data_IF_874120608981
#
_entry.id   IF_874120608981
#
_cell.length_a   1.000
_cell.length_b   1.000
_cell.length_c   1.000
_cell.angle_alpha   90.00
_cell.angle_beta   90.00
_cell.angle_gamma   90.00
#
_symmetry.space_group_name_H-M   'P 1'
#
loop_
_entity.id
_entity.type
_entity.pdbx_description
1 polymer ?
#
# COMPACT_ATOMS: atom_id res chain seq x y z
N UNK A 1 14.81 -39.64 -53.99
CA UNK A 1 13.70 -39.18 -54.60
C UNK A 1 12.62 -40.48 -54.35
N UNK A 2 11.94 -40.19 -53.71
CA UNK A 2 10.47 -40.98 -53.57
C UNK A 2 10.59 -42.02 -52.72
N UNK A 3 10.36 -42.41 -51.96
CA UNK A 3 10.21 -43.52 -50.66
C UNK A 3 9.00 -43.32 -50.52
N UNK A 4 7.99 -44.01 -51.18
CA UNK A 4 6.33 -44.42 -50.73
C UNK A 4 6.16 -46.03 -50.02
N UNK A 5 6.12 -45.66 -48.47
CA UNK A 5 5.72 -46.69 -48.11
C UNK A 5 4.00 -46.81 -48.67
N UNK A 6 4.01 -48.29 -49.16
CA UNK A 6 2.64 -48.25 -49.38
C UNK A 6 2.08 -49.31 -48.07
N UNK A 7 0.65 -48.54 -47.24
CA UNK A 7 0.17 -49.17 -46.28
C UNK A 7 -1.27 -50.19 -47.07
N UNK A 8 -0.75 -51.02 -47.10
CA UNK A 8 -2.06 -52.54 -47.53
C UNK A 8 -2.91 -52.58 -46.55
N UNK A 9 -4.53 -52.46 -46.81
CA UNK A 9 -5.44 -52.44 -46.35
C UNK A 9 -5.76 -53.92 -46.91
N UNK A 10 -5.56 -54.95 -45.76
CA UNK A 10 -6.63 -56.57 -45.73
C UNK A 10 -7.55 -56.01 -45.26
N UNK A 11 -8.96 -56.51 -46.55
CA UNK A 11 -9.95 -56.83 -46.75
C UNK A 11 -10.43 -58.56 -46.12
N UNK A 12 -10.83 -58.73 -45.15
CA UNK A 12 -11.41 -59.72 -44.94
C UNK A 12 -13.04 -60.14 -44.11
N UNK A 13 -13.72 -60.39 -44.69
CA UNK A 13 -15.37 -60.15 -44.27
C UNK A 13 -15.53 -61.13 -43.44
N UNK A 14 -16.55 -61.07 -42.28
CA UNK A 14 -16.90 -61.89 -41.45
C UNK A 14 -18.21 -61.15 -40.13
N UNK A 15 -19.04 -60.75 -40.11
CA UNK A 15 -20.15 -60.92 -39.80
C UNK A 15 -19.84 -60.74 -37.91
N UNK A 16 -20.61 -59.43 -36.99
CA UNK A 16 -21.22 -59.72 -35.67
C UNK A 16 -20.82 -60.25 -34.44
N UNK A 17 -19.76 -59.56 -33.98
CA UNK A 17 -20.39 -59.49 -32.14
C UNK A 17 -19.63 -58.41 -31.50
N UNK A 18 -20.32 -57.25 -31.03
CA UNK A 18 -20.55 -56.44 -29.98
C UNK A 18 -18.76 -55.89 -29.60
N UNK A 19 -18.07 -55.05 -30.31
CA UNK A 19 -17.59 -53.87 -29.85
C UNK A 19 -18.22 -53.58 -28.76
N UNK A 20 -17.49 -53.71 -27.39
CA UNK A 20 -17.81 -52.90 -26.47
C UNK A 20 -17.83 -51.26 -26.88
N UNK A 21 -18.55 -50.30 -27.14
CA UNK A 21 -18.16 -48.70 -27.43
C UNK A 21 -17.78 -48.51 -26.23
N UNK A 22 -16.26 -48.28 -26.08
CA UNK A 22 -15.79 -47.38 -25.23
C UNK A 22 -16.19 -45.97 -25.13
N UNK A 23 -17.50 -46.04 -24.20
CA UNK A 23 -18.28 -45.09 -23.47
C UNK A 23 -17.27 -44.51 -22.37
N UNK A 24 -16.12 -43.60 -23.29
CA UNK A 24 -15.47 -42.59 -22.61
C UNK A 24 -16.17 -41.30 -22.70
N UNK A 25 -17.33 -41.76 -21.96
CA UNK A 25 -18.61 -40.54 -21.66
C UNK A 25 -17.76 -39.77 -20.30
N UNK A 26 -16.79 -39.48 -20.17
CA UNK A 26 -16.16 -38.91 -19.12
C UNK A 26 -14.54 -37.94 -19.70
N UNK A 27 -14.98 -37.42 -20.67
CA UNK A 27 -13.70 -36.62 -21.79
C UNK A 27 -14.40 -35.27 -22.18
N UNK A 28 -15.95 -34.78 -22.26
CA UNK A 28 -16.00 -33.54 -22.73
C UNK A 28 -16.59 -32.68 -21.56
N UNK A 29 -17.17 -33.05 -20.32
CA UNK A 29 -17.53 -32.45 -19.30
C UNK A 29 -16.35 -32.09 -18.05
N UNK A 30 -15.33 -33.37 -18.05
CA UNK A 30 -14.32 -33.35 -17.14
C UNK A 30 -13.26 -32.20 -17.71
N UNK A 31 -13.22 -32.05 -18.92
CA UNK A 31 -12.22 -31.35 -19.42
C UNK A 31 -12.77 -29.97 -19.45
N UNK A 32 -13.88 -29.55 -19.96
CA UNK A 32 -14.73 -28.60 -19.29
C UNK A 32 -14.96 -28.05 -17.89
N UNK A 33 -14.75 -29.10 -17.07
CA UNK A 33 -14.70 -28.50 -15.87
C UNK A 33 -13.17 -28.00 -15.08
N UNK A 34 -12.20 -29.07 -15.88
CA UNK A 34 -10.99 -28.50 -15.65
C UNK A 34 -10.27 -27.05 -16.16
N UNK A 35 -11.10 -26.87 -17.31
CA UNK A 35 -10.78 -25.62 -17.49
C UNK A 35 -11.63 -24.54 -17.06
N UNK A 36 -12.62 -24.46 -16.59
CA UNK A 36 -13.15 -23.77 -15.65
C UNK A 36 -12.50 -23.28 -14.18
N UNK A 37 -12.00 -24.81 -14.20
CA UNK A 37 -11.09 -24.62 -12.70
C UNK A 37 -9.54 -23.97 -12.72
N UNK A 38 -9.33 -24.33 -14.15
CA UNK A 38 -7.87 -23.06 -14.38
C UNK A 38 -8.24 -21.94 -14.66
N UNK A 39 -9.78 -21.82 -15.26
CA UNK A 39 -9.44 -20.13 -15.50
C UNK A 39 -10.24 -19.61 -14.53
N UNK A 40 -10.80 -19.89 -13.54
CA UNK A 40 -10.96 -19.42 -12.03
C UNK A 40 -9.78 -19.45 -11.06
N UNK A 41 -9.12 -20.24 -11.17
CA UNK A 41 -7.70 -20.21 -10.31
C UNK A 41 -7.14 -19.00 -11.07
N UNK A 42 -6.82 -18.74 -12.44
CA UNK A 42 -5.77 -17.81 -13.02
C UNK A 42 -6.45 -16.39 -12.70
N UNK A 43 -7.88 -16.22 -12.18
CA UNK A 43 -8.31 -15.31 -12.56
C UNK A 43 -7.95 -14.76 -11.12
N UNK A 44 -8.37 -15.63 -10.14
CA UNK A 44 -8.22 -14.89 -8.56
C UNK A 44 -6.88 -15.32 -8.08
N UNK A 45 -5.84 -15.81 -8.86
CA UNK A 45 -4.60 -15.09 -8.96
C UNK A 45 -4.05 -13.81 -9.10
N UNK A 46 -4.74 -13.44 -10.55
CA UNK A 46 -4.87 -12.10 -10.96
C UNK A 46 -5.46 -11.13 -10.13
N UNK A 47 -6.83 -11.89 -9.79
CA UNK A 47 -7.45 -10.24 -8.43
C UNK A 47 -6.63 -10.18 -7.30
N UNK A 48 -5.80 -11.14 -6.96
CA UNK A 48 -5.17 -11.39 -5.75
C UNK A 48 -3.51 -10.74 -5.79
N UNK A 49 -3.34 -10.29 -7.25
CA UNK A 49 -2.34 -9.44 -7.44
C UNK A 49 -2.39 -8.42 -7.38
N UNK A 50 -3.64 -7.90 -8.12
CA UNK A 50 -3.95 -6.33 -8.88
C UNK A 50 -3.91 -5.73 -7.08
N UNK A 51 -5.02 -6.87 -6.28
CA UNK A 51 -5.05 -6.12 -5.06
C UNK A 51 -4.10 -5.50 -4.29
N UNK A 52 -2.80 -6.82 -3.97
CA UNK A 52 -1.32 -6.49 -3.75
C UNK A 52 -0.68 -5.32 -4.17
N UNK A 53 -0.67 -4.99 -5.41
CA UNK A 53 -0.36 -4.01 -6.10
C UNK A 53 -0.98 -2.72 -5.95
N UNK A 54 -2.24 -2.68 -6.33
CA UNK A 54 -2.82 -1.29 -5.38
C UNK A 54 -2.61 -0.82 -3.92
N UNK A 55 -2.53 -1.88 -2.63
CA UNK A 55 -1.96 -1.89 -1.56
C UNK A 55 -0.96 -1.15 -1.11
N UNK A 56 0.52 -1.86 -2.30
CA UNK A 56 1.71 -1.50 -2.09
C UNK A 56 1.78 0.00 -2.72
N UNK A 57 0.84 0.31 -3.68
CA UNK A 57 1.42 1.89 -4.16
C UNK A 57 0.60 2.75 -3.70
N UNK A 58 -0.19 2.11 -2.61
CA UNK A 58 -1.00 3.33 -1.44
C UNK A 58 -0.20 3.47 -0.21
N UNK A 59 0.18 2.12 -0.47
CA UNK A 59 1.72 2.65 0.97
C UNK A 59 2.86 3.27 0.29
N UNK A 60 3.09 3.32 -0.48
CA UNK A 60 4.43 4.20 -0.88
C UNK A 60 3.81 6.10 -0.97
N UNK A 61 2.66 5.88 -1.85
CA UNK A 61 2.05 7.48 -1.87
C UNK A 61 2.17 8.07 0.00
N UNK A 62 1.57 6.95 0.95
CA UNK A 62 1.66 7.40 2.00
C UNK A 62 2.59 7.69 3.27
N UNK A 63 3.95 6.73 2.46
CA UNK A 63 5.26 7.22 3.03
C UNK A 63 5.46 8.79 2.38
N UNK A 64 5.38 8.91 1.09
CA UNK A 64 6.21 9.79 0.46
C UNK A 64 5.24 11.42 0.93
N UNK A 65 4.05 11.08 1.34
CA UNK A 65 3.17 12.09 2.26
C UNK A 65 3.27 12.27 3.22
N UNK A 66 3.80 11.66 4.39
CA UNK A 66 4.01 11.92 5.13
C UNK A 66 5.76 12.10 5.71
N UNK A 67 6.88 11.70 4.34
CA UNK A 67 8.12 12.57 4.18
C UNK A 67 7.86 14.07 4.46
N UNK A 68 6.98 14.45 3.00
CA UNK A 68 6.55 15.90 2.81
C UNK A 68 6.10 16.23 4.45
N UNK A 69 4.73 16.15 5.06
CA UNK A 69 4.69 16.51 5.96
C UNK A 69 6.04 16.85 7.01
N UNK A 70 6.72 15.88 7.59
CA UNK A 70 7.99 15.97 8.66
C UNK A 70 8.80 16.79 7.75
N UNK A 71 9.37 16.93 6.57
CA UNK A 71 10.03 17.92 5.97
C UNK A 71 9.71 19.36 6.09
N UNK A 72 8.17 19.29 5.86
CA UNK A 72 8.00 20.61 6.03
C UNK A 72 7.58 21.10 7.68
N UNK A 73 7.59 20.26 8.80
CA UNK A 73 7.38 20.61 10.44
C UNK A 73 9.06 20.95 10.40
N UNK A 74 9.89 20.13 10.15
CA UNK A 74 11.16 20.23 9.76
C UNK A 74 11.98 21.59 10.21
N UNK A 75 11.67 22.15 8.47
CA UNK A 75 11.62 23.45 7.81
C UNK A 75 11.38 24.29 8.94
N UNK A 76 9.84 24.18 9.22
CA UNK A 76 9.66 25.75 10.08
C UNK A 76 9.96 25.88 11.25
N UNK A 77 10.27 24.44 11.98
CA UNK A 77 11.12 24.35 13.41
C UNK A 77 12.31 25.26 13.18
N UNK A 78 13.03 24.90 12.12
CA UNK A 78 14.39 25.08 12.14
C UNK A 78 14.73 26.54 12.05
N UNK A 79 13.56 27.47 11.26
CA UNK A 79 13.52 28.30 10.90
C UNK A 79 12.90 29.38 12.02
N UNK A 80 12.53 28.83 13.45
CA UNK A 80 12.38 29.40 14.69
C UNK A 80 13.51 30.29 15.21
N UNK A 81 13.16 32.02 15.68
CA UNK A 81 14.24 32.75 16.15
C UNK A 81 15.02 31.84 17.01
N UNK A 82 14.29 31.11 17.61
CA UNK A 82 15.24 30.52 18.79
C UNK A 82 15.57 29.26 18.96
N UNK A 83 15.61 28.87 17.65
CA UNK A 83 15.96 27.40 17.67
C UNK A 83 17.03 26.81 17.99
N UNK A 84 18.10 27.43 18.32
CA UNK A 84 19.80 27.25 19.20
C UNK A 84 19.15 26.88 20.37
N UNK A 85 18.20 27.77 21.46
CA UNK A 85 17.77 27.57 22.40
C UNK A 85 17.30 26.74 23.03
N UNK A 86 16.23 26.27 22.05
CA UNK A 86 15.39 24.89 21.93
C UNK A 86 15.82 23.87 21.98
N UNK A 87 16.99 23.68 21.11
CA UNK A 87 17.54 22.55 20.77
C UNK A 87 18.59 21.97 21.94
N UNK A 88 19.37 23.04 22.63
CA UNK A 88 19.87 23.11 23.85
C UNK A 88 19.35 22.62 24.91
N UNK A 89 18.56 23.07 25.08
CA UNK A 89 17.39 23.16 26.75
C UNK A 89 16.32 21.95 26.28
N UNK A 90 16.06 21.73 25.28
CA UNK A 90 14.90 19.92 24.41
C UNK A 90 15.39 18.88 25.06
N UNK A 91 14.50 18.02 25.73
CA UNK A 91 15.37 16.72 26.05
C UNK A 91 15.44 16.13 24.38
N UNK A 92 14.62 16.75 23.42
CA UNK A 92 14.68 15.77 22.41
C UNK A 92 16.11 16.63 21.47
N UNK A 93 16.77 15.94 21.30
CA UNK A 93 18.04 16.31 20.05
C UNK A 93 18.12 16.06 18.51
N UNK A 94 16.63 15.49 18.61
CA UNK A 94 16.85 15.52 16.47
C UNK A 94 15.11 15.48 16.20
N UNK A 95 15.11 17.14 15.51
CA UNK A 95 14.00 17.22 15.18
C UNK A 95 12.89 16.46 14.25
N UNK A 96 14.10 15.85 13.19
CA UNK A 96 13.62 15.00 12.42
C UNK A 96 13.03 13.65 13.36
N UNK A 97 13.92 13.24 13.88
CA UNK A 97 13.38 11.63 14.31
C UNK A 97 11.98 12.17 15.60
N UNK A 98 11.95 12.95 15.88
CA UNK A 98 10.67 13.60 16.69
C UNK A 98 9.66 13.78 15.69
N UNK A 99 9.37 14.54 14.84
CA UNK A 99 8.44 14.60 13.66
C UNK A 99 7.98 13.40 13.18
N UNK A 100 9.24 12.53 12.86
CA UNK A 100 8.48 11.51 12.55
C UNK A 100 7.84 10.20 13.53
N UNK A 101 8.22 10.19 14.65
CA UNK A 101 7.10 9.88 15.63
C UNK A 101 6.06 10.42 16.07
N UNK A 102 6.07 11.69 15.90
CA UNK A 102 5.11 12.50 16.18
C UNK A 102 3.67 12.01 15.05
N UNK A 103 4.10 12.23 13.87
CA UNK A 103 3.23 11.84 12.85
C UNK A 103 2.55 10.42 12.72
N UNK A 104 3.83 8.98 13.29
CA UNK A 104 3.50 8.36 13.72
C UNK A 104 2.64 7.99 14.32
N UNK A 105 2.57 8.23 15.39
CA UNK A 105 1.50 8.82 16.38
C UNK A 105 0.03 9.06 15.97
N UNK A 106 0.10 9.85 15.19
CA UNK A 106 -0.88 10.83 14.36
C UNK A 106 -1.88 10.22 13.57
N UNK A 107 -1.11 8.92 12.87
CA UNK A 107 -1.46 8.38 11.42
C UNK A 107 -1.91 6.96 11.81
N UNK A 108 -2.58 6.21 11.70
CA UNK A 108 -2.40 5.06 12.35
C UNK A 108 -1.89 4.36 11.16
N UNK A 109 -1.34 2.94 12.28
CA UNK A 109 -0.32 2.02 11.87
C UNK A 109 -0.43 1.57 10.14
N UNK A 110 0.42 1.74 9.48
CA UNK A 110 0.29 1.25 8.04
C UNK A 110 0.03 0.16 7.29
N UNK A 111 -0.01 -0.61 8.93
CA UNK A 111 -0.21 -1.95 8.78
C UNK A 111 -2.01 -2.78 9.11
N UNK A 112 -2.80 -1.19 9.07
CA UNK A 112 -4.17 -1.57 9.09
C UNK A 112 -4.97 -1.55 7.77
N UNK A 113 -4.43 -1.01 6.65
CA UNK A 113 -5.02 -0.34 5.30
C UNK A 113 -5.52 -1.53 4.72
N UNK A 114 -6.14 -2.52 5.40
CA UNK A 114 -6.79 -3.33 4.72
C UNK A 114 -8.17 -3.07 4.25
N UNK A 115 -8.77 -1.73 4.65
CA UNK A 115 -10.20 -1.46 4.09
C UNK A 115 -9.72 -0.09 3.57
N UNK A 116 -10.56 0.19 2.36
CA UNK A 116 -10.35 1.22 1.79
C UNK A 116 -10.73 2.65 2.59
N UNK A 117 -11.54 2.66 2.94
CA UNK A 117 -12.47 3.50 4.03
C UNK A 117 -11.55 4.04 4.41
N UNK A 118 -10.61 3.26 5.43
CA UNK A 118 -9.49 4.02 6.12
C UNK A 118 -8.54 4.65 5.29
N UNK A 119 -8.64 4.44 4.38
CA UNK A 119 -7.45 4.84 3.71
C UNK A 119 -7.63 5.96 3.10
N UNK A 120 -9.12 6.06 2.89
CA UNK A 120 -9.94 7.65 2.42
C UNK A 120 -9.81 8.54 3.73
N UNK A 121 -9.80 7.94 4.52
CA UNK A 121 -9.86 9.00 5.84
C UNK A 121 -8.43 8.99 5.75
N UNK A 122 -7.95 8.09 6.04
CA UNK A 122 -6.02 8.52 5.87
C UNK A 122 -5.52 9.62 5.42
N UNK A 123 -6.04 8.95 3.89
CA UNK A 123 -5.81 10.34 2.70
C UNK A 123 -6.18 11.74 2.96
N UNK A 124 -7.28 11.91 3.25
CA UNK A 124 -7.83 12.97 3.58
C UNK A 124 -7.07 14.14 4.77
N UNK A 125 -7.11 13.18 5.63
CA UNK A 125 -6.38 13.66 7.03
C UNK A 125 -4.60 14.31 6.73
N UNK A 126 -4.00 13.70 5.73
CA UNK A 126 -2.83 13.77 5.73
C UNK A 126 -2.66 15.11 4.59
N UNK A 127 -3.87 14.93 3.70
CA UNK A 127 -3.92 16.07 2.25
C UNK A 127 -4.30 17.27 3.11
N UNK A 128 -5.71 17.26 4.54
CA UNK A 128 -5.56 18.45 4.79
C UNK A 128 -4.66 19.26 5.61
N UNK A 129 -3.66 18.03 6.30
CA UNK A 129 -2.55 18.63 6.99
C UNK A 129 -1.30 19.41 5.98
N UNK A 130 -1.01 18.79 5.20
CA UNK A 130 -0.48 18.93 3.87
C UNK A 130 -0.76 20.69 3.48
N UNK A 131 -2.22 21.00 3.03
CA UNK A 131 -2.60 21.77 2.89
C UNK A 131 -2.57 23.13 3.88
N UNK A 132 -3.34 22.54 5.16
CA UNK A 132 -2.94 23.92 6.32
C UNK A 132 -1.37 24.25 6.29
N UNK A 133 -0.32 23.47 6.62
CA UNK A 133 0.86 23.94 6.69
C UNK A 133 1.26 24.38 5.40
N UNK A 134 1.25 24.20 4.44
CA UNK A 134 1.63 24.84 3.48
C UNK A 134 0.71 26.70 3.15
N UNK A 135 -0.35 26.35 3.62
CA UNK A 135 -1.04 27.64 3.52
C UNK A 135 -0.60 28.80 4.76
N UNK A 136 -1.12 28.07 5.82
CA UNK A 136 -0.93 28.86 7.04
C UNK A 136 0.76 28.52 7.90
N UNK A 137 1.26 28.14 7.15
CA UNK A 137 2.92 27.95 8.11
C UNK A 137 3.01 27.34 9.42
N UNK A 138 3.36 28.09 10.12
CA UNK A 138 3.59 28.41 11.58
C UNK A 138 2.13 28.26 12.77
N UNK A 139 0.90 28.63 11.92
CA UNK A 139 -0.01 29.07 12.52
C UNK A 139 -1.25 27.52 11.77
N UNK A 140 -0.66 26.77 11.23
CA UNK A 140 -1.33 25.88 10.51
C UNK A 140 -1.37 24.83 12.20
N UNK A 141 -2.45 23.96 12.36
CA UNK A 141 -2.73 23.18 13.65
C UNK A 141 -1.91 22.31 13.81
N UNK A 142 -1.21 21.48 12.61
CA UNK A 142 -0.36 20.25 13.37
C UNK A 142 1.06 20.95 13.50
N UNK A 143 1.51 22.11 13.40
CA UNK A 143 2.39 22.94 13.37
C UNK A 143 2.48 23.06 14.96
N UNK A 144 1.61 23.45 15.25
CA UNK A 144 1.46 24.05 16.62
C UNK A 144 1.61 22.79 17.77
N UNK A 145 0.86 21.76 17.59
CA UNK A 145 0.68 20.57 18.04
C UNK A 145 2.46 19.97 18.15
N UNK A 146 2.56 19.63 17.17
CA UNK A 146 4.13 19.20 16.81
C UNK A 146 4.72 19.96 17.86
N UNK A 147 4.88 21.67 17.97
CA UNK A 147 5.57 22.77 18.30
C UNK A 147 5.46 22.23 19.44
N UNK A 148 4.20 22.39 20.90
CA UNK A 148 3.50 22.16 21.85
C UNK A 148 4.40 20.49 22.38
N UNK A 149 4.19 19.70 21.36
CA UNK A 149 4.97 18.19 21.62
C UNK A 149 6.12 18.30 21.81
N UNK A 150 7.25 19.12 21.10
CA UNK A 150 8.50 19.25 21.45
C UNK A 150 9.18 20.14 21.95
N UNK A 151 8.15 21.00 22.14
CA UNK A 151 8.10 21.99 23.86
C UNK A 151 7.17 22.42 24.70
N UNK A 152 7.69 21.60 25.61
CA UNK A 152 6.24 21.73 26.53
C UNK A 152 6.28 23.20 27.35
N UNK A 153 4.82 23.64 27.49
CA UNK A 153 4.10 24.35 27.92
C UNK A 153 5.24 25.02 29.36
N UNK A 154 5.09 24.22 30.38
CA UNK A 154 6.30 24.66 31.46
C UNK A 154 7.82 25.18 30.98
N UNK A 155 8.13 23.91 30.20
CA UNK A 155 9.55 24.88 28.72
C UNK A 155 9.24 26.08 28.30
N UNK A 156 8.36 26.47 28.00
CA UNK A 156 8.40 27.52 26.79
C UNK A 156 8.10 28.89 28.30
N UNK A 157 7.80 28.81 29.03
CA UNK A 157 6.98 29.73 29.99
C UNK A 157 8.29 30.12 30.49
N UNK A 158 9.24 28.87 31.23
CA UNK A 158 10.57 28.87 31.87
C UNK A 158 11.44 29.62 30.98
N UNK A 159 11.64 29.61 29.56
CA UNK A 159 12.34 29.88 28.51
C UNK A 159 11.64 31.35 27.79
N UNK A 160 10.75 32.10 27.56
CA UNK A 160 9.98 32.95 26.84
C UNK A 160 10.06 32.72 25.56
N UNK A 161 9.61 31.38 25.47
CA UNK A 161 9.35 30.63 24.02
C UNK A 161 7.87 31.40 23.84
N UNK A 162 7.33 31.39 23.13
CA UNK A 162 6.21 31.65 22.31
C UNK A 162 5.35 30.47 22.61
N UNK A 163 3.92 30.93 23.02
CA UNK A 163 3.20 30.23 23.07
C UNK A 163 2.05 29.67 22.00
N UNK A 164 1.74 28.63 20.96
CA UNK A 164 1.26 28.22 20.09
C UNK A 164 -0.17 28.79 19.99
#
# INVERSE_FOLDING_TARGET
>A
MTSACIWQVSSESGNESSLPALESSSSSESLATFRAKITANNEAESYARIRSLESRDYYNLLLERKGLLQDRLFDLMFGEQKIYRIMELSPYTNVRAEAYDFLEGKVEPVSSLQHSFQRDIMDGSLNFSIQDINQSGRNSQIYREFYSHFTDEGFRLKFGLPLP
#
